data_IF_691254455842
#
_entry.id   IF_691254455842
#
_cell.length_a   1.000
_cell.length_b   1.000
_cell.length_c   1.000
_cell.angle_alpha   90.00
_cell.angle_beta   90.00
_cell.angle_gamma   90.00
#
_symmetry.space_group_name_H-M   'P 1'
#
loop_
_entity.id
_entity.type
_entity.pdbx_description
1 polymer ?
#
# COMPACT_ATOMS: atom_id res chain seq x y z
N UNK A 1 5.90 5.02 31.16
CA UNK A 1 5.23 6.16 30.53
C UNK A 1 3.93 5.37 29.94
N UNK A 2 2.67 6.29 29.86
CA UNK A 2 1.37 5.88 29.61
C UNK A 2 1.63 6.52 27.45
N UNK A 3 1.01 5.20 26.68
CA UNK A 3 0.87 5.62 25.59
C UNK A 3 0.01 5.97 25.12
N UNK A 4 -0.17 7.08 24.02
CA UNK A 4 -0.48 7.54 23.45
C UNK A 4 -1.72 7.43 22.31
N UNK A 5 -2.86 7.44 22.54
CA UNK A 5 -3.61 7.10 21.41
C UNK A 5 -3.41 7.98 20.36
N UNK A 6 -3.69 6.87 18.89
CA UNK A 6 -3.54 7.53 17.72
C UNK A 6 -4.47 7.26 16.44
N UNK A 7 -4.80 8.52 15.73
CA UNK A 7 -6.22 8.33 15.25
C UNK A 7 -5.68 8.83 14.09
N UNK A 8 -6.75 8.42 12.76
CA UNK A 8 -6.19 9.14 11.69
C UNK A 8 -7.47 9.59 11.42
N UNK A 9 -6.67 11.24 10.91
CA UNK A 9 -7.24 12.44 10.44
C UNK A 9 -7.49 12.61 9.23
N UNK A 10 -6.40 12.05 7.95
CA UNK A 10 -6.86 12.54 6.86
C UNK A 10 -6.34 11.86 5.73
N UNK A 11 -7.03 11.25 4.61
CA UNK A 11 -7.03 10.13 3.81
C UNK A 11 -6.43 11.04 2.78
N UNK A 12 -5.45 10.26 1.55
CA UNK A 12 -5.06 10.50 0.87
C UNK A 12 -5.05 9.69 -0.71
N UNK A 13 -5.10 9.12 -1.66
CA UNK A 13 -4.77 8.42 -2.70
C UNK A 13 -4.37 8.73 -3.97
N UNK A 14 -3.92 7.97 -5.07
CA UNK A 14 -3.52 8.22 -6.36
C UNK A 14 -3.26 6.74 -6.46
N UNK A 15 -4.40 6.05 -7.30
CA UNK A 15 -4.80 4.78 -7.61
C UNK A 15 -4.94 4.11 -9.65
N UNK A 16 -4.85 2.90 -9.93
CA UNK A 16 -5.22 2.82 -10.73
C UNK A 16 -6.77 2.83 -11.06
N UNK A 17 -7.86 2.46 -9.77
CA UNK A 17 -9.44 3.15 -10.14
C UNK A 17 -9.63 4.58 -9.43
N UNK A 18 -8.28 5.35 -9.42
CA UNK A 18 -9.00 6.29 -8.91
C UNK A 18 -7.93 7.76 -8.50
N UNK A 19 -8.38 9.04 -8.89
CA UNK A 19 -7.13 9.85 -8.65
C UNK A 19 -7.19 10.58 -7.25
N UNK A 20 -8.11 10.01 -6.31
CA UNK A 20 -8.46 10.60 -5.11
C UNK A 20 -9.14 9.27 -4.60
N UNK A 21 -9.35 9.80 -3.10
CA UNK A 21 -9.87 8.61 -2.01
C UNK A 21 -11.43 8.14 -2.29
N UNK A 22 -12.64 9.28 -2.76
CA UNK A 22 -13.77 8.76 -3.11
C UNK A 22 -13.78 7.38 -4.44
N UNK A 23 -13.10 7.94 -5.38
CA UNK A 23 -12.32 7.58 -6.45
C UNK A 23 -12.11 5.90 -6.29
N UNK A 24 -11.17 6.06 -5.48
CA UNK A 24 -10.81 4.87 -5.30
C UNK A 24 -11.68 4.06 -4.85
N UNK A 25 -12.36 4.09 -3.86
CA UNK A 25 -13.62 3.74 -3.09
C UNK A 25 -14.71 3.22 -3.75
N UNK A 26 -15.22 4.23 -4.80
CA UNK A 26 -16.18 3.78 -5.41
C UNK A 26 -15.48 2.51 -6.70
N UNK A 27 -14.62 2.55 -6.72
CA UNK A 27 -13.82 1.91 -7.71
C UNK A 27 -13.68 0.41 -6.75
N UNK A 28 -13.17 0.57 -6.34
CA UNK A 28 -13.47 -0.67 -4.89
C UNK A 28 -14.44 -1.61 -4.86
N UNK A 29 -15.20 -0.95 -4.37
CA UNK A 29 -17.03 -1.20 -4.29
C UNK A 29 -17.25 -1.78 -5.34
N UNK A 30 -17.36 -1.18 -6.44
CA UNK A 30 -17.73 -1.69 -8.05
C UNK A 30 -17.11 -2.47 -8.50
N UNK A 31 -15.99 -3.48 -8.29
CA UNK A 31 -15.00 -4.70 -8.31
C UNK A 31 -14.14 -4.31 -9.90
N UNK A 32 -14.19 -2.66 -9.59
CA UNK A 32 -13.33 -2.24 -11.41
C UNK A 32 -12.18 -2.78 -11.09
N UNK A 33 -11.63 -3.44 -12.26
CA UNK A 33 -10.13 -3.92 -12.68
C UNK A 33 -9.31 -2.77 -13.21
N UNK A 34 -8.22 -2.08 -12.58
CA UNK A 34 -7.28 -1.34 -12.65
C UNK A 34 -6.35 -1.76 -13.91
N UNK A 35 -6.55 -3.19 -14.27
CA UNK A 35 -5.28 -3.80 -15.12
C UNK A 35 -5.64 -3.55 -16.56
N UNK A 36 -4.73 -3.16 -17.41
CA UNK A 36 -5.21 -2.75 -19.09
C UNK A 36 -3.78 -3.04 -19.80
N UNK A 37 -3.63 -3.04 -20.98
CA UNK A 37 -2.23 -2.80 -21.70
C UNK A 37 -1.09 -1.64 -21.07
N UNK A 38 0.20 -2.02 -20.50
CA UNK A 38 0.72 -0.70 -20.72
C UNK A 38 1.08 -0.01 -21.91
N UNK A 39 0.65 1.35 -21.58
CA UNK A 39 0.98 2.42 -22.33
C UNK A 39 2.06 3.02 -21.85
N UNK A 40 2.99 3.10 -20.85
CA UNK A 40 4.35 3.85 -20.81
C UNK A 40 5.46 3.26 -21.72
N UNK A 41 5.53 2.13 -22.39
CA UNK A 41 6.41 1.90 -23.13
C UNK A 41 6.00 0.92 -24.15
N UNK A 42 6.37 0.59 -25.05
CA UNK A 42 6.64 -0.39 -26.14
C UNK A 42 6.99 -1.73 -25.33
N UNK A 43 5.50 -2.55 -25.31
CA UNK A 43 5.67 -4.07 -24.50
C UNK A 43 5.03 -5.03 -25.50
N UNK A 44 5.80 -4.89 -27.09
CA UNK A 44 5.88 -5.94 -27.86
C UNK A 44 6.64 -7.23 -27.97
N UNK A 45 8.13 -6.55 -27.18
CA UNK A 45 8.40 -8.14 -26.42
C UNK A 45 8.48 -8.60 -25.16
N UNK A 46 7.89 -8.25 -23.88
CA UNK A 46 7.38 -8.29 -23.28
C UNK A 46 6.81 -9.29 -22.98
N UNK A 47 7.45 -10.40 -21.81
CA UNK A 47 5.92 -11.82 -21.65
C UNK A 47 5.21 -11.13 -21.26
N UNK A 48 4.86 -10.31 -20.20
CA UNK A 48 4.00 -9.48 -19.59
C UNK A 48 3.25 -8.00 -20.36
N UNK A 49 2.39 -7.70 -20.72
CA UNK A 49 2.53 -6.50 -21.58
C UNK A 49 1.24 -5.41 -20.80
N UNK A 50 0.99 -5.96 -19.44
CA UNK A 50 -0.61 -5.04 -19.00
C UNK A 50 0.09 -5.05 -17.57
N UNK A 51 -0.56 -3.83 -16.70
CA UNK A 51 -0.39 -3.70 -15.58
C UNK A 51 -1.41 -2.53 -15.23
N UNK A 52 -1.59 -2.10 -13.71
CA UNK A 52 -2.55 -1.18 -13.29
C UNK A 52 -1.81 -0.17 -13.34
N UNK A 53 -2.49 0.70 -13.97
CA UNK A 53 -1.80 2.06 -14.59
C UNK A 53 -2.47 2.92 -13.68
N UNK A 54 -1.62 4.31 -13.53
CA UNK A 54 -2.85 5.48 -12.97
C UNK A 54 -3.22 5.80 -14.14
N UNK A 55 -4.20 5.54 -14.60
CA UNK A 55 -4.78 5.71 -16.22
C UNK A 55 -4.97 7.36 -16.23
N UNK A 56 -4.34 8.17 -17.53
CA UNK A 56 -4.73 9.23 -18.09
C UNK A 56 -3.72 10.16 -17.23
N UNK A 57 -2.83 10.25 -16.47
CA UNK A 57 -1.92 11.22 -15.79
C UNK A 57 -1.20 11.92 -16.04
N UNK A 58 -1.34 13.50 -16.32
CA UNK A 58 -0.83 14.48 -16.68
C UNK A 58 -0.24 15.21 -15.38
N UNK A 59 1.12 15.47 -14.98
CA UNK A 59 1.84 15.64 -14.21
C UNK A 59 1.95 17.42 -14.23
N UNK A 60 1.06 18.14 -15.42
CA UNK A 60 0.78 19.58 -15.68
C UNK A 60 -0.44 19.94 -15.38
N UNK A 61 -0.95 18.72 -14.63
CA UNK A 61 -2.81 19.33 -14.32
C UNK A 61 -2.01 19.52 -12.78
N UNK A 62 -1.02 19.08 -12.20
CA UNK A 62 -0.68 19.42 -10.65
C UNK A 62 0.42 20.28 -10.26
N UNK A 63 0.97 20.71 -11.27
CA UNK A 63 2.41 21.06 -10.94
C UNK A 63 2.89 21.74 -11.93
N UNK A 64 3.60 22.72 -12.09
CA UNK A 64 4.13 23.29 -13.26
C UNK A 64 5.18 22.66 -13.80
N UNK A 65 5.56 23.61 -15.21
CA UNK A 65 6.73 22.48 -15.78
C UNK A 65 7.97 22.21 -14.60
N UNK A 66 8.30 23.34 -14.59
CA UNK A 66 9.54 23.32 -13.88
C UNK A 66 9.95 22.48 -12.85
N UNK A 67 8.59 22.48 -11.97
CA UNK A 67 8.36 21.94 -11.02
C UNK A 67 8.51 20.05 -11.30
N UNK A 68 7.21 19.81 -12.14
CA UNK A 68 7.26 17.96 -12.66
C UNK A 68 8.67 18.29 -13.54
N UNK A 69 9.17 18.13 -13.99
CA UNK A 69 10.66 18.16 -14.22
C UNK A 69 11.99 17.51 -13.45
N UNK A 70 11.67 18.36 -11.70
CA UNK A 70 12.13 17.87 -10.68
C UNK A 70 11.69 16.80 -10.31
N UNK A 71 10.75 15.98 -10.51
CA UNK A 71 10.47 14.92 -9.63
C UNK A 71 10.09 13.64 -10.26
N UNK A 72 10.43 12.50 -9.97
CA UNK A 72 10.21 11.38 -10.04
C UNK A 72 8.57 11.32 -10.28
N UNK A 73 8.22 10.07 -11.12
CA UNK A 73 6.92 9.79 -11.15
C UNK A 73 6.00 9.08 -9.51
N UNK A 74 7.13 8.33 -8.87
CA UNK A 74 6.76 8.09 -7.22
C UNK A 74 6.48 9.54 -6.51
N UNK A 75 7.64 10.24 -6.45
CA UNK A 75 7.40 11.55 -6.26
C UNK A 75 6.06 12.18 -6.13
N UNK A 76 6.06 11.92 -7.46
CA UNK A 76 4.84 13.53 -8.18
C UNK A 76 3.75 12.80 -7.02
N UNK A 77 3.44 11.53 -7.38
CA UNK A 77 2.10 10.42 -6.40
C UNK A 77 2.27 10.56 -5.03
N UNK A 78 3.24 10.85 -4.74
CA UNK A 78 3.42 10.92 -3.17
C UNK A 78 2.74 12.27 -3.05
N UNK A 79 3.44 13.58 -3.40
CA UNK A 79 2.92 14.83 -3.27
C UNK A 79 1.42 14.98 -3.69
N UNK A 80 0.90 14.68 -4.45
CA UNK A 80 -0.71 14.52 -4.92
C UNK A 80 -1.26 13.86 -4.07
N UNK A 81 -0.99 12.31 -3.35
CA UNK A 81 -1.80 11.77 -2.27
C UNK A 81 -1.59 12.80 -0.88
N UNK A 82 -0.50 13.76 -0.74
CA UNK A 82 -0.08 14.24 0.30
C UNK A 82 -1.21 15.51 0.36
N UNK A 83 -1.43 15.97 -1.08
CA UNK A 83 -1.94 17.49 -1.03
C UNK A 83 -3.38 16.98 -0.76
N UNK A 84 -4.10 15.57 -0.73
CA UNK A 84 -5.59 15.51 -0.48
C UNK A 84 -5.81 15.09 0.93
N UNK A 85 -4.79 14.37 1.78
CA UNK A 85 -4.62 14.18 2.89
C UNK A 85 -4.57 15.31 3.79
N UNK A 86 -3.54 16.15 3.33
CA UNK A 86 -3.21 17.81 4.42
C UNK A 86 -4.43 17.78 4.16
N UNK A 87 -5.40 18.55 3.09
CA UNK A 87 -6.43 19.31 2.77
C UNK A 87 -7.31 18.83 3.49
N UNK A 88 -8.01 17.20 3.58
CA UNK A 88 -8.59 16.15 4.51
C UNK A 88 -8.43 16.33 5.69
N UNK A 89 -7.57 16.73 6.20
CA UNK A 89 -7.09 16.49 7.68
C UNK A 89 -7.05 17.71 8.52
N UNK A 90 -7.33 18.90 7.23
CA UNK A 90 -7.50 20.40 7.44
C UNK A 90 -6.21 20.92 9.00
N UNK A 91 -4.60 20.51 8.34
CA UNK A 91 -3.56 21.03 8.87
C UNK A 91 -3.15 22.31 8.52
N UNK A 92 -2.67 22.90 9.23
CA UNK A 92 -2.08 24.41 8.86
C UNK A 92 -1.25 24.53 10.06
N UNK A 93 -0.67 26.19 9.92
CA UNK A 93 -0.19 26.06 10.87
C UNK A 93 -0.85 27.24 12.14
N UNK A 94 -1.86 27.82 11.69
CA UNK A 94 -2.66 27.90 12.82
C UNK A 94 -3.32 27.24 13.41
N UNK A 95 -3.20 26.28 13.41
CA UNK A 95 -4.17 24.52 14.64
C UNK A 95 -2.70 23.93 14.43
N UNK A 96 -1.72 23.51 13.78
CA UNK A 96 -0.87 22.56 14.75
C UNK A 96 0.33 23.22 15.09
N UNK A 97 1.44 22.61 15.52
CA UNK A 97 2.72 23.18 15.60
C UNK A 97 3.86 22.02 14.35
N UNK A 98 4.16 23.02 12.94
CA UNK A 98 4.49 22.29 12.54
C UNK A 98 5.94 21.59 12.56
N UNK A 99 6.42 21.62 13.97
CA UNK A 99 7.84 21.17 13.83
C UNK A 99 7.47 20.06 15.21
N UNK A 100 6.24 19.31 15.07
CA UNK A 100 6.21 18.28 15.90
C UNK A 100 4.89 17.73 14.69
N UNK A 101 4.85 18.16 13.61
CA UNK A 101 4.18 17.44 11.94
C UNK A 101 5.77 16.65 11.62
N UNK A 102 5.39 15.29 11.29
CA UNK A 102 6.68 14.57 10.67
C UNK A 102 5.68 13.88 9.19
N UNK A 103 6.87 13.08 9.02
CA UNK A 103 6.44 12.62 7.76
C UNK A 103 7.31 11.04 7.53
N UNK A 104 7.03 9.65 7.04
CA UNK A 104 7.23 8.61 7.03
C UNK A 104 7.06 8.14 6.12
N UNK A 105 7.36 7.89 4.74
CA UNK A 105 6.90 7.54 3.29
C UNK A 105 8.09 6.68 3.02
N UNK A 106 7.15 5.93 2.37
CA UNK A 106 7.88 4.40 1.84
C UNK A 106 7.88 4.71 0.52
N UNK A 107 8.84 4.38 -0.29
CA UNK A 107 9.09 3.32 -1.63
C UNK A 107 9.85 2.34 -1.88
N UNK A 108 9.07 1.11 -2.18
CA UNK A 108 10.19 -0.49 -2.79
C UNK A 108 11.31 0.12 -3.41
N UNK A 109 11.30 0.48 -4.71
CA UNK A 109 12.28 0.77 -5.47
C UNK A 109 12.57 2.16 -5.60
N UNK A 110 11.57 3.01 -5.75
CA UNK A 110 12.16 4.77 -5.76
C UNK A 110 11.85 5.15 -7.61
N UNK A 111 12.83 6.22 -7.55
CA UNK A 111 12.98 6.44 -8.95
C UNK A 111 13.30 5.72 -9.81
N UNK A 112 12.84 4.23 -10.05
CA UNK A 112 13.75 3.31 -11.54
C UNK A 112 13.74 4.02 -12.49
N UNK A 113 12.32 4.95 -12.79
CA UNK A 113 11.96 4.73 -14.68
C UNK A 113 13.14 5.96 -15.11
N UNK A 114 13.52 6.75 -14.18
CA UNK A 114 14.78 8.33 -13.90
C UNK A 114 15.81 7.53 -14.40
N UNK A 115 16.25 6.12 -12.91
CA UNK A 115 17.40 5.84 -12.97
C UNK A 115 17.86 4.97 -14.91
N UNK A 116 16.85 3.95 -15.10
CA UNK A 116 16.78 4.02 -16.59
C UNK A 116 16.77 4.25 -17.94
N UNK A 117 16.02 6.07 -17.25
CA UNK A 117 15.99 6.73 -18.79
C UNK A 117 17.67 7.15 -18.93
N UNK A 118 17.98 7.97 -17.49
CA UNK A 118 19.45 8.21 -17.60
C UNK A 118 20.87 8.06 -17.46
N UNK A 119 20.23 6.15 -17.52
CA UNK A 119 21.38 5.52 -17.72
C UNK A 119 21.61 4.99 -18.97
N UNK A 120 20.78 4.91 -19.72
CA UNK A 120 20.18 4.48 -21.35
C UNK A 120 20.49 6.05 -22.03
N UNK A 121 20.71 7.23 -21.96
CA UNK A 121 20.94 8.12 -22.05
C UNK A 121 22.47 7.94 -22.42
N UNK A 122 22.55 7.97 -21.39
CA UNK A 122 24.48 8.07 -21.14
C UNK A 122 25.38 7.06 -22.11
N UNK A 123 24.66 5.59 -21.97
CA UNK A 123 25.42 4.43 -22.53
C UNK A 123 25.41 4.44 -24.04
N UNK A 124 23.91 5.20 -24.57
CA UNK A 124 24.07 5.65 -25.99
C UNK A 124 24.43 7.10 -26.38
N UNK A 125 25.28 7.76 -25.39
CA UNK A 125 25.54 8.88 -25.91
C UNK A 125 27.43 8.58 -26.47
N UNK A 126 28.58 9.76 -26.65
CA UNK A 126 29.64 9.45 -26.89
C UNK A 126 30.94 9.16 -25.28
N UNK A 127 30.05 8.74 -24.39
CA UNK A 127 30.62 8.34 -23.08
C UNK A 127 30.85 9.71 -22.03
N UNK A 128 30.47 10.54 -22.26
CA UNK A 128 30.82 12.61 -22.00
C UNK A 128 29.76 12.11 -20.59
N UNK A 129 30.23 11.89 -19.40
CA UNK A 129 28.94 11.70 -18.13
C UNK A 129 27.68 13.38 -18.23
N UNK A 130 26.90 13.28 -19.27
CA UNK A 130 26.14 14.38 -19.26
C UNK A 130 25.00 13.60 -18.37
N UNK A 131 24.84 13.84 -17.18
CA UNK A 131 23.45 13.30 -16.17
C UNK A 131 22.29 14.94 -15.83
N UNK A 132 21.40 14.26 -15.57
CA UNK A 132 20.55 14.94 -15.41
C UNK A 132 20.99 15.75 -13.84
N UNK A 133 20.79 16.83 -13.42
CA UNK A 133 21.15 18.07 -12.11
C UNK A 133 20.51 17.01 -10.84
N UNK A 134 19.03 16.72 -11.40
CA UNK A 134 18.52 16.10 -10.26
C UNK A 134 18.19 14.47 -10.47
N UNK A 135 19.21 13.73 -11.29
CA UNK A 135 19.34 12.23 -11.56
C UNK A 135 19.16 11.55 -10.07
N UNK A 136 20.32 12.15 -8.71
CA UNK A 136 20.37 11.24 -7.76
C UNK A 136 19.24 11.66 -6.76
N UNK A 137 18.85 13.08 -6.86
CA UNK A 137 17.52 13.88 -5.85
C UNK A 137 15.67 12.72 -6.44
N UNK A 138 15.88 12.66 -7.95
CA UNK A 138 14.97 12.28 -8.48
C UNK A 138 14.48 10.51 -8.12
N UNK A 139 16.11 9.97 -7.89
CA UNK A 139 16.03 8.10 -7.81
C UNK A 139 16.15 7.99 -5.99
N UNK A 140 16.26 8.83 -5.34
CA UNK A 140 16.77 8.11 -3.92
C UNK A 140 15.08 8.37 -3.31
N UNK A 141 15.11 6.84 -2.73
CA UNK A 141 13.42 7.17 -1.42
C UNK A 141 13.17 7.63 -0.70
N UNK A 142 14.11 8.53 -0.20
CA UNK A 142 13.39 9.76 1.39
C UNK A 142 13.00 10.54 0.19
N UNK A 143 13.05 10.92 -1.12
CA UNK A 143 13.10 11.84 -1.64
C UNK A 143 11.49 12.67 -1.41
N UNK A 144 10.74 11.45 -1.77
CA UNK A 144 9.30 11.36 -1.22
C UNK A 144 8.56 12.39 0.38
N UNK A 145 9.65 11.61 0.88
CA UNK A 145 9.46 12.02 2.09
C UNK A 145 9.93 13.75 2.67
N UNK A 146 10.93 13.92 2.02
CA UNK A 146 11.23 15.12 2.02
C UNK A 146 10.74 16.62 1.20
N UNK A 147 10.11 16.01 0.02
CA UNK A 147 9.75 16.94 -1.03
C UNK A 147 7.86 17.13 -0.33
N UNK A 148 7.37 16.33 0.62
CA UNK A 148 6.41 16.56 1.52
C UNK A 148 6.48 17.48 2.16
N UNK A 149 7.26 17.08 3.30
CA UNK A 149 8.09 17.70 4.13
C UNK A 149 8.36 19.15 3.63
N UNK A 150 9.21 19.78 2.47
CA UNK A 150 9.66 20.87 2.05
C UNK A 150 8.14 22.04 1.68
N UNK A 151 7.61 20.82 1.04
CA UNK A 151 5.49 21.92 0.55
C UNK A 151 5.09 22.23 1.84
N UNK A 152 5.18 21.52 2.93
CA UNK A 152 4.52 21.93 3.98
C UNK A 152 5.06 22.52 5.00
N UNK A 153 6.63 22.56 5.24
CA UNK A 153 6.85 22.93 6.26
C UNK A 153 6.98 22.24 7.27
N UNK A 154 6.81 20.85 7.61
CA UNK A 154 6.68 19.98 8.05
C UNK A 154 7.96 19.73 8.78
N UNK A 155 8.69 20.25 10.00
CA UNK A 155 9.78 20.01 10.59
C UNK A 155 9.99 18.90 12.09
N UNK A 156 8.98 18.05 11.68
CA UNK A 156 9.06 16.76 12.70
C UNK A 156 10.03 15.37 12.26
N UNK A 157 9.79 14.41 12.52
CA UNK A 157 10.65 13.26 12.18
C UNK A 157 10.48 13.49 10.61
N UNK A 158 11.64 12.96 9.72
CA UNK A 158 11.42 12.76 8.07
C UNK A 158 12.53 11.73 8.18
N UNK A 159 12.01 10.72 7.75
CA UNK A 159 12.55 9.43 7.04
C UNK A 159 11.93 8.60 6.28
N UNK A 160 12.64 7.85 5.12
CA UNK A 160 12.04 6.61 4.11
C UNK A 160 11.92 5.73 5.19
N UNK A 161 11.08 4.28 4.70
CA UNK A 161 10.94 3.07 5.20
C UNK A 161 10.84 2.75 3.79
N UNK A 162 12.02 1.09 3.52
CA UNK A 162 11.93 0.21 2.75
C UNK A 162 12.44 -1.20 3.56
N UNK A 163 11.26 -1.85 2.70
CA UNK A 163 11.08 -3.67 3.31
C UNK A 163 10.14 -3.95 2.51
N UNK A 164 10.73 -3.99 0.66
CA UNK A 164 9.91 -4.27 -0.59
C UNK A 164 8.65 -4.20 -0.42
N UNK A 165 7.48 -4.85 -0.53
CA UNK A 165 6.26 -4.75 -0.30
C UNK A 165 5.07 -4.09 1.22
N UNK A 166 6.41 -4.48 2.20
CA UNK A 166 5.93 -3.98 3.28
C UNK A 166 6.26 -2.89 3.92
N UNK A 167 6.62 -2.02 2.89
CA UNK A 167 6.96 -0.33 3.32
C UNK A 167 6.28 0.55 3.73
N UNK A 168 5.20 0.49 3.14
CA UNK A 168 4.05 1.29 3.55
C UNK A 168 3.33 0.95 4.75
N UNK A 169 3.17 -0.70 4.93
CA UNK A 169 2.77 -0.76 6.55
C UNK A 169 3.51 -0.52 7.26
N UNK A 170 5.02 -0.41 7.21
CA UNK A 170 6.11 -0.40 8.07
C UNK A 170 6.20 0.98 8.44
N UNK A 171 5.54 1.64 7.21
CA UNK A 171 5.82 3.79 7.60
C UNK A 171 4.78 3.63 8.31
N UNK A 172 3.49 3.13 8.41
CA UNK A 172 2.23 3.37 8.91
C UNK A 172 2.62 3.31 10.64
N UNK A 173 3.45 1.97 10.89
CA UNK A 173 3.79 1.25 11.91
C UNK A 173 4.65 2.12 12.50
N UNK A 174 5.86 2.42 11.86
CA UNK A 174 6.99 3.71 12.76
C UNK A 174 6.09 4.87 13.05
N UNK A 175 5.17 5.46 11.88
CA UNK A 175 4.53 6.84 12.59
C UNK A 175 3.17 6.77 13.94
N UNK A 176 2.50 5.37 14.08
CA UNK A 176 2.55 4.84 14.97
C UNK A 176 3.16 5.24 16.25
N UNK A 177 4.46 4.76 15.88
CA UNK A 177 5.03 4.51 17.16
C UNK A 177 5.58 5.88 17.83
N UNK A 178 6.02 6.47 16.87
CA UNK A 178 6.55 7.84 16.86
C UNK A 178 5.43 8.75 17.75
N UNK A 179 4.12 8.70 17.15
CA UNK A 179 3.27 9.22 17.91
C UNK A 179 3.12 9.01 19.57
N UNK A 180 2.92 7.65 19.62
CA UNK A 180 2.31 7.07 20.61
C UNK A 180 3.47 7.19 21.87
N UNK A 181 4.47 7.30 21.74
CA UNK A 181 6.03 7.61 22.30
C UNK A 181 5.62 9.16 22.70
N UNK A 182 5.39 10.13 21.59
CA UNK A 182 5.12 11.30 21.79
C UNK A 182 5.87 12.12 21.55
N UNK A 183 6.88 11.37 20.49
CA UNK A 183 7.93 12.25 19.44
C UNK A 183 7.02 12.95 18.59
N UNK A 184 6.09 13.18 18.00
CA UNK A 184 5.33 14.10 17.25
C UNK A 184 4.19 13.68 17.89
N UNK A 185 3.30 14.99 17.00
CA UNK A 185 1.53 15.05 17.29
C UNK A 185 1.31 14.57 16.59
N UNK A 186 1.47 14.80 14.98
CA UNK A 186 0.70 14.61 13.94
C UNK A 186 2.22 14.00 13.32
N UNK A 187 2.06 12.23 12.20
CA UNK A 187 2.85 12.07 10.91
C UNK A 187 2.50 11.85 9.63
N UNK A 188 2.26 12.07 8.72
CA UNK A 188 1.73 11.60 7.80
C UNK A 188 2.83 10.34 7.10
N UNK A 189 1.54 9.06 7.62
CA UNK A 189 2.67 7.97 7.19
C UNK A 189 2.10 7.10 5.75
N UNK A 190 2.61 6.77 4.82
CA UNK A 190 2.41 6.48 3.64
C UNK A 190 3.19 5.85 2.64
N UNK A 191 2.90 5.99 1.20
CA UNK A 191 3.83 5.23 0.24
C UNK A 191 3.63 5.39 -1.13
N UNK A 192 4.68 5.58 -1.93
CA UNK A 192 4.37 5.32 -3.42
C UNK A 192 5.26 4.44 -4.50
N UNK A 193 4.74 4.21 -4.93
CA UNK A 193 5.70 3.56 -6.25
C UNK A 193 5.10 3.61 -7.45
N UNK A 194 5.83 3.43 -8.79
CA UNK A 194 5.62 4.20 -10.29
C UNK A 194 7.20 3.01 -10.78
N UNK A 195 6.55 1.84 -10.72
CA UNK A 195 8.04 1.08 -11.66
C UNK A 195 7.48 0.58 -12.34
N UNK A 196 6.31 0.74 -13.15
CA UNK A 196 5.94 0.53 -14.57
C UNK A 196 6.76 1.01 -15.99
N UNK A 197 7.51 0.75 -16.00
CA UNK A 197 9.34 0.39 -16.85
C UNK A 197 9.61 -0.56 -17.75
N UNK A 198 10.77 -0.53 -18.42
CA UNK A 198 11.47 -1.55 -18.86
C UNK A 198 12.42 -2.43 -18.51
N UNK A 199 12.51 -2.12 -17.26
CA UNK A 199 13.40 -2.37 -16.12
C UNK A 199 12.88 -3.07 -14.68
N UNK A 200 11.99 -2.40 -14.93
CA UNK A 200 10.55 -2.99 -13.82
C UNK A 200 10.15 -4.52 -14.01
N UNK A 201 9.19 -4.12 -15.60
CA UNK A 201 8.10 -5.18 -15.61
C UNK A 201 9.34 -6.38 -16.22
N UNK A 202 10.94 -6.18 -17.08
CA UNK A 202 11.48 -7.02 -17.14
C UNK A 202 12.26 -7.68 -16.37
N UNK A 203 12.43 -6.97 -15.27
CA UNK A 203 13.22 -7.38 -13.90
C UNK A 203 12.10 -8.79 -13.52
N UNK A 204 10.57 -8.05 -13.30
CA UNK A 204 10.18 -9.33 -12.44
C UNK A 204 9.34 -10.41 -13.86
N UNK A 205 9.40 -10.24 -14.54
CA UNK A 205 9.82 -11.05 -16.27
C UNK A 205 10.20 -12.07 -15.51
N UNK A 206 11.89 -11.74 -15.49
CA UNK A 206 13.07 -12.47 -15.49
C UNK A 206 12.86 -13.48 -14.06
N UNK A 207 12.37 -12.82 -13.37
CA UNK A 207 11.97 -13.70 -11.84
C UNK A 207 10.57 -14.72 -12.27
N UNK A 208 9.72 -14.27 -12.85
CA UNK A 208 8.62 -15.08 -13.24
C UNK A 208 7.29 -15.17 -12.36
N UNK A 209 7.66 -13.82 -12.16
CA UNK A 209 6.55 -13.19 -10.90
C UNK A 209 5.29 -12.75 -11.50
N UNK A 210 5.55 -12.32 -12.38
CA UNK A 210 4.50 -11.00 -13.05
C UNK A 210 3.43 -12.63 -13.93
N UNK A 211 1.70 -12.70 -13.51
CA UNK A 211 0.91 -13.00 -14.89
C UNK A 211 1.27 -12.94 -16.10
N UNK A 212 1.28 -13.60 -17.08
CA UNK A 212 1.26 -13.64 -18.38
C UNK A 212 -0.17 -13.59 -19.45
N UNK A 213 -1.10 -13.60 -18.31
CA UNK A 213 -2.34 -13.11 -18.95
C UNK A 213 -2.52 -12.36 -19.79
N UNK A 214 -2.32 -12.60 -20.91
CA UNK A 214 -2.12 -10.97 -22.45
C UNK A 214 -3.04 -10.86 -22.95
N UNK A 215 -4.19 -12.17 -22.98
CA UNK A 215 -5.54 -12.38 -24.12
C UNK A 215 -6.49 -11.43 -23.22
N UNK A 216 -6.27 -11.53 -21.80
CA UNK A 216 -7.68 -10.91 -20.28
C UNK A 216 -6.98 -10.10 -19.59
N UNK A 217 -6.47 -9.28 -19.96
CA UNK A 217 -5.33 -8.72 -18.37
C UNK A 217 -6.68 -8.31 -17.73
N UNK A 218 -7.89 -8.19 -17.46
CA UNK A 218 -8.87 -7.22 -16.71
C UNK A 218 -9.03 -8.23 -15.49
N UNK A 219 -9.12 -9.68 -16.11
CA UNK A 219 -8.94 -11.02 -15.48
C UNK A 219 -7.69 -11.56 -14.73
N UNK A 220 -6.67 -10.82 -15.10
CA UNK A 220 -5.88 -11.61 -14.82
C UNK A 220 -4.78 -11.46 -13.26
N UNK A 221 -5.04 -10.68 -12.80
CA UNK A 221 -4.70 -10.21 -11.14
C UNK A 221 -6.50 -11.63 -10.42
N UNK A 222 -6.03 -12.82 -9.69
CA UNK A 222 -7.05 -13.78 -9.44
C UNK A 222 -6.56 -14.57 -8.45
N UNK A 223 -6.61 -13.41 -7.14
CA UNK A 223 -5.93 -14.19 -5.79
C UNK A 223 -7.19 -15.31 -5.32
N UNK A 224 -6.66 -16.14 -4.75
CA UNK A 224 -7.43 -17.76 -4.72
C UNK A 224 -8.19 -18.33 -4.86
N UNK A 225 -8.33 -17.92 -6.78
CA UNK A 225 -8.58 -18.46 -7.96
C UNK A 225 -7.86 -19.57 -8.16
N UNK A 226 -8.14 -21.17 -8.30
CA UNK A 226 -7.36 -22.26 -9.12
C UNK A 226 -6.11 -22.00 -10.22
N UNK A 227 -6.63 -21.05 -11.02
CA UNK A 227 -6.09 -20.82 -12.55
C UNK A 227 -5.06 -19.62 -12.37
N UNK A 228 -4.79 -18.77 -10.95
CA UNK A 228 -4.03 -17.84 -10.82
C UNK A 228 -2.31 -18.03 -11.24
N UNK A 229 -1.66 -17.72 -11.61
CA UNK A 229 -0.03 -17.50 -12.27
C UNK A 229 0.61 -16.27 -11.77
N UNK A 230 0.51 -15.78 -11.14
CA UNK A 230 1.45 -14.45 -11.12
C UNK A 230 0.83 -13.42 -10.61
N UNK A 231 1.39 -12.19 -9.53
CA UNK A 231 1.05 -11.16 -9.87
C UNK A 231 0.77 -10.09 -11.04
N UNK A 232 -0.23 -9.45 -10.88
CA UNK A 232 0.09 -7.83 -11.74
C UNK A 232 0.23 -6.78 -10.97
N UNK A 233 1.51 -6.35 -11.67
CA UNK A 233 1.86 -4.96 -11.45
C UNK A 233 1.03 -3.99 -11.38
N UNK A 234 1.04 -2.85 -10.43
CA UNK A 234 0.54 -1.96 -9.88
C UNK A 234 1.52 -0.74 -9.99
N UNK A 235 0.83 0.90 -9.93
CA UNK A 235 1.45 1.66 -9.60
C UNK A 235 0.29 2.73 -8.55
N UNK A 236 0.55 3.20 -7.31
CA UNK A 236 -0.10 4.08 -6.67
C UNK A 236 0.78 5.19 -5.82
N UNK A 237 0.17 5.49 -5.34
CA UNK A 237 0.71 6.49 -3.83
C UNK A 237 -0.62 6.30 -2.88
N UNK A 238 -0.50 6.48 -1.57
CA UNK A 238 -1.24 6.52 -0.57
C UNK A 238 -0.79 7.19 0.65
N UNK A 239 -1.67 7.86 1.51
CA UNK A 239 -1.35 8.64 2.77
C UNK A 239 -2.31 8.45 3.59
N UNK A 240 -2.10 8.87 4.91
CA UNK A 240 -2.85 8.33 6.08
C UNK A 240 -2.05 9.76 6.85
N UNK A 241 -3.10 10.21 7.29
CA UNK A 241 -2.57 11.47 8.75
C UNK A 241 -2.88 11.02 9.89
N UNK A 242 -1.77 10.69 10.59
CA UNK A 242 -1.56 9.89 11.70
C UNK A 242 -1.70 10.91 13.10
N UNK A 243 -2.57 10.93 14.08
CA UNK A 243 -2.51 12.15 15.10
C UNK A 243 -2.35 11.55 16.24
N UNK A 244 -2.24 12.66 17.26
CA UNK A 244 -2.39 11.89 19.07
C UNK A 244 -3.66 12.25 18.91
N UNK A 245 -4.72 11.61 19.67
CA UNK A 245 -6.04 11.38 20.22
C UNK A 245 -6.31 12.90 20.77
N UNK A 246 -5.90 13.16 21.91
CA UNK A 246 -6.09 14.22 22.25
C UNK A 246 -5.66 15.84 21.72
N UNK A 247 -4.68 15.44 20.99
CA UNK A 247 -4.30 16.73 19.86
C UNK A 247 -5.20 17.01 18.71
N UNK A 248 -5.83 15.61 18.42
CA UNK A 248 -6.49 15.64 17.17
C UNK A 248 -8.30 16.32 17.82
N UNK A 249 -8.38 16.33 19.13
CA UNK A 249 -9.70 16.80 19.70
C UNK A 249 -9.50 17.86 20.10
N UNK A 250 -8.06 18.53 20.43
CA UNK A 250 -8.31 19.92 21.26
C UNK A 250 -8.33 20.85 19.95
N UNK A 251 -8.41 20.27 18.56
CA UNK A 251 -8.16 21.26 17.39
C UNK A 251 -9.67 20.70 16.63
N UNK A 252 -10.90 20.12 17.30
CA UNK A 252 -11.64 19.20 16.48
C UNK A 252 -11.58 18.92 15.09
N UNK A 253 -10.63 17.77 15.15
CA UNK A 253 -10.45 17.34 13.88
C UNK A 253 -11.59 15.90 13.49
N UNK A 254 -11.95 15.81 12.63
CA UNK A 254 -12.21 14.60 11.80
C UNK A 254 -11.11 13.10 12.51
N UNK A 255 -12.40 12.76 12.59
CA UNK A 255 -11.42 10.93 13.63
C UNK A 255 -12.05 9.58 12.18
N UNK A 256 -11.44 9.69 11.22
CA UNK A 256 -12.21 8.64 10.78
C UNK A 256 -11.98 6.73 11.20
N UNK A 257 -10.80 6.56 12.08
CA UNK A 257 -10.95 5.58 12.66
C UNK A 257 -8.93 5.25 13.77
N UNK A 258 -9.42 4.50 14.67
CA UNK A 258 -7.42 4.39 15.21
C UNK A 258 -6.97 3.30 15.02
N UNK A 259 -5.49 3.42 14.82
CA UNK A 259 -4.89 2.59 14.81
C UNK A 259 -4.18 1.72 16.10
N UNK A 260 -4.82 0.61 16.08
CA UNK A 260 -4.81 -0.57 17.51
C UNK A 260 -3.44 -0.80 17.49
N UNK A 261 -2.80 -1.54 16.65
CA UNK A 261 -1.67 -1.74 17.54
C UNK A 261 -1.13 -2.42 15.64
N UNK A 262 0.77 -2.67 15.91
CA UNK A 262 1.40 -3.14 14.88
C UNK A 262 2.11 -4.45 15.04
N UNK A 263 2.23 -4.97 14.03
CA UNK A 263 3.65 -6.03 13.99
C UNK A 263 4.72 -5.68 12.81
N UNK A 264 5.72 -6.30 13.04
CA UNK A 264 6.41 -6.78 12.18
C UNK A 264 7.11 -7.76 12.47
N UNK A 265 7.94 -8.38 11.69
CA UNK A 265 8.55 -10.21 11.74
C UNK A 265 9.56 -10.04 10.30
N UNK A 266 9.87 -11.64 10.39
CA UNK A 266 10.06 -12.17 8.67
C UNK A 266 10.57 -13.38 9.09
N UNK A 267 10.63 -13.83 7.85
CA UNK A 267 10.22 -15.17 7.36
C UNK A 267 11.19 -15.85 7.92
N UNK A 268 12.68 -15.66 7.69
CA UNK A 268 13.96 -15.82 7.65
C UNK A 268 14.57 -17.08 6.74
N UNK A 269 13.94 -17.99 5.88
CA UNK A 269 13.64 -18.52 4.79
C UNK A 269 13.93 -18.27 3.70
N UNK A 270 13.80 -17.75 2.67
CA UNK A 270 14.32 -17.68 1.21
C UNK A 270 13.59 -16.26 0.53
N UNK A 271 14.27 -15.45 -0.46
CA UNK A 271 14.86 -14.26 -0.72
C UNK A 271 13.01 -13.89 -1.23
N UNK A 272 12.66 -14.75 -1.94
CA UNK A 272 11.21 -14.45 -2.50
C UNK A 272 10.03 -15.37 -2.26
N UNK A 273 10.63 -16.66 -1.90
CA UNK A 273 9.27 -17.39 -1.62
C UNK A 273 8.90 -17.41 0.01
N UNK A 274 7.34 -17.00 0.44
CA UNK A 274 7.08 -17.22 1.37
C UNK A 274 7.65 -18.71 1.93
N UNK A 275 7.24 -18.60 3.82
CA UNK A 275 7.22 -20.19 4.20
C UNK A 275 6.09 -20.97 3.70
N UNK A 276 6.59 -22.07 3.59
CA UNK A 276 5.22 -22.92 3.35
C UNK A 276 4.29 -23.30 4.21
N UNK A 277 4.50 -23.54 5.04
CA UNK A 277 3.27 -23.18 6.16
C UNK A 277 3.00 -21.41 6.92
N UNK A 278 3.39 -20.78 6.38
CA UNK A 278 2.69 -19.33 6.78
C UNK A 278 3.37 -18.52 7.82
N UNK A 279 4.56 -19.34 8.68
CA UNK A 279 5.13 -18.90 9.79
C UNK A 279 5.33 -17.57 10.08
N UNK A 280 5.73 -16.99 9.04
CA UNK A 280 6.32 -15.38 9.02
C UNK A 280 4.89 -14.43 9.44
N UNK A 281 3.92 -15.27 8.23
CA UNK A 281 2.56 -14.57 8.12
C UNK A 281 1.65 -14.91 9.14
N UNK A 282 1.80 -15.43 10.17
CA UNK A 282 1.38 -16.38 11.50
C UNK A 282 1.91 -15.31 11.98
N UNK A 283 2.82 -15.42 12.50
CA UNK A 283 4.22 -14.67 13.87
C UNK A 283 3.10 -13.10 13.48
N UNK A 284 3.47 -12.52 12.09
CA UNK A 284 3.38 -10.81 12.34
C UNK A 284 1.92 -10.75 12.67
N UNK A 285 0.69 -11.16 12.32
CA UNK A 285 -0.82 -11.33 12.77
C UNK A 285 -0.73 -11.67 14.37
N UNK A 286 -0.21 -12.33 14.61
CA UNK A 286 0.00 -12.71 16.03
C UNK A 286 0.87 -11.28 16.89
N UNK A 287 1.73 -10.64 16.54
CA UNK A 287 2.45 -9.65 17.06
C UNK A 287 1.43 -8.45 17.14
N UNK A 288 0.63 -7.96 15.93
CA UNK A 288 -0.03 -7.27 15.87
C UNK A 288 -1.33 -7.39 16.46
N UNK A 289 -1.91 -8.08 16.87
CA UNK A 289 -3.25 -8.60 17.56
C UNK A 289 -1.99 -8.50 19.24
N UNK A 290 -1.01 -8.80 19.39
CA UNK A 290 -0.62 -8.39 20.88
C UNK A 290 -0.30 -7.17 20.77
N UNK A 291 0.49 -6.47 20.22
CA UNK A 291 0.46 -4.80 20.12
C UNK A 291 -0.65 -4.32 20.58
N UNK A 292 -1.88 -4.74 19.82
CA UNK A 292 -3.38 -3.98 19.66
C UNK A 292 -3.80 -4.46 21.33
N UNK A 293 -3.40 -5.26 21.85
CA UNK A 293 -4.01 -5.59 23.31
C UNK A 293 -5.80 -6.13 22.48
N UNK A 294 -5.95 -6.95 21.38
CA UNK A 294 -7.19 -7.46 20.89
C UNK A 294 -6.93 -9.09 20.35
N UNK A 295 -7.50 -9.72 20.46
CA UNK A 295 -7.93 -11.09 20.36
C UNK A 295 -8.05 -10.80 18.72
N UNK A 296 -8.31 -12.66 18.62
CA UNK A 296 -9.25 -12.70 17.12
C UNK A 296 -10.14 -12.97 17.07
N UNK A 297 -11.33 -13.12 17.86
CA UNK A 297 -12.76 -12.80 17.99
C UNK A 297 -12.65 -11.25 18.13
N UNK A 298 -11.98 -10.02 17.91
CA UNK A 298 -12.38 -8.83 17.94
C UNK A 298 -12.15 -8.65 16.64
N UNK A 299 -11.70 -9.13 15.73
CA UNK A 299 -11.15 -8.70 14.39
C UNK A 299 -12.73 -9.05 13.24
N UNK A 300 -12.98 -8.51 12.26
CA UNK A 300 -14.28 -8.65 11.57
C UNK A 300 -13.98 -8.92 10.03
N UNK A 301 -12.46 -8.15 9.67
CA UNK A 301 -12.34 -8.13 8.05
C UNK A 301 -10.89 -8.31 8.15
N UNK A 302 -10.49 -8.86 7.17
CA UNK A 302 -8.68 -8.88 6.95
C UNK A 302 -8.28 -8.53 5.46
N UNK A 303 -8.07 -7.60 5.10
CA UNK A 303 -7.26 -7.37 3.98
C UNK A 303 -6.10 -7.91 3.67
N UNK A 304 -5.79 -8.68 2.79
CA UNK A 304 -4.65 -9.83 2.84
C UNK A 304 -3.47 -9.36 1.75
N UNK A 305 -2.58 -10.04 2.05
CA UNK A 305 -1.67 -9.94 1.14
C UNK A 305 -1.86 -10.28 -0.55
N UNK A 306 -2.56 -11.24 -0.29
CA UNK A 306 -3.28 -11.89 -1.48
C UNK A 306 -2.66 -11.92 -3.41
N UNK A 307 -1.89 -12.26 -3.27
CA UNK A 307 -0.96 -11.42 -4.64
C UNK A 307 -1.51 -12.07 -5.86
N UNK A 308 -1.75 -13.26 -6.06
CA UNK A 308 -2.72 -13.59 -7.22
C UNK A 308 -1.02 -14.85 -7.46
N UNK A 309 -0.43 -15.13 -6.60
CA UNK A 309 0.65 -16.16 -6.45
C UNK A 309 0.22 -17.35 -6.06
N UNK A 310 0.76 -18.88 -6.72
CA UNK A 310 -0.03 -19.85 -6.57
C UNK A 310 0.75 -20.19 -4.73
N UNK A 311 2.11 -19.98 -4.52
CA UNK A 311 2.56 -20.22 -3.34
C UNK A 311 1.56 -18.92 -2.03
N UNK A 312 2.01 -17.88 -2.55
CA UNK A 312 1.89 -16.84 -1.51
C UNK A 312 0.27 -17.26 -0.80
N UNK A 313 -0.77 -17.49 -1.64
CA UNK A 313 -2.06 -17.08 -1.35
C UNK A 313 -2.23 -18.20 -0.51
N UNK A 314 -1.65 -19.48 -0.63
CA UNK A 314 -2.11 -20.58 0.06
C UNK A 314 -1.42 -20.35 1.85
N UNK A 315 -0.13 -19.73 1.77
CA UNK A 315 0.67 -19.67 2.54
C UNK A 315 0.12 -18.97 3.88
N UNK A 316 -0.36 -17.82 3.08
CA UNK A 316 -1.22 -16.92 3.79
C UNK A 316 -2.67 -17.31 4.36
N UNK A 317 -3.03 -17.93 3.71
CA UNK A 317 -4.55 -18.52 3.93
C UNK A 317 -4.28 -20.16 5.41
N UNK A 318 -3.33 -20.61 5.25
CA UNK A 318 -2.95 -21.22 6.39
C UNK A 318 -2.55 -20.34 7.33
N UNK A 319 -2.01 -19.40 7.24
CA UNK A 319 -1.50 -18.61 8.52
C UNK A 319 -2.70 -17.82 9.15
N UNK A 320 -3.94 -17.58 8.30
CA UNK A 320 -5.03 -16.97 9.06
C UNK A 320 -5.78 -18.37 9.69
N UNK A 321 -6.07 -19.53 9.30
CA UNK A 321 -6.58 -20.54 9.95
C UNK A 321 -5.86 -20.79 11.08
N UNK A 322 -4.24 -21.10 11.41
CA UNK A 322 -3.57 -20.92 12.28
C UNK A 322 -4.10 -19.89 13.46
N UNK A 323 -4.24 -18.57 13.10
CA UNK A 323 -4.44 -17.42 13.90
C UNK A 323 -5.79 -17.46 14.45
N UNK A 324 -6.95 -17.87 13.59
CA UNK A 324 -8.04 -17.45 14.27
C UNK A 324 -8.94 -18.47 14.46
N UNK A 325 -8.32 -19.87 14.23
CA UNK A 325 -8.95 -21.21 14.46
C UNK A 325 -10.12 -20.76 14.19
N UNK A 326 -11.45 -21.26 14.61
CA UNK A 326 -13.01 -21.21 14.11
C UNK A 326 -13.13 -20.36 13.81
N UNK A 327 -12.61 -19.47 13.94
CA UNK A 327 -13.22 -17.79 14.12
C UNK A 327 -12.83 -16.94 12.89
N UNK A 328 -11.73 -17.52 11.91
CA UNK A 328 -11.78 -17.51 10.33
C UNK A 328 -13.34 -17.60 9.88
N UNK A 329 -13.64 -18.67 9.91
CA UNK A 329 -15.07 -18.99 9.13
C UNK A 329 -16.13 -18.04 9.15
N UNK A 330 -16.07 -16.65 10.17
CA UNK A 330 -16.60 -15.89 10.52
C UNK A 330 -16.23 -14.74 9.66
N UNK A 331 -14.98 -14.74 9.68
CA UNK A 331 -14.29 -13.42 8.93
C UNK A 331 -14.85 -12.67 7.36
N UNK A 332 -14.78 -11.82 7.06
CA UNK A 332 -14.50 -11.76 5.33
C UNK A 332 -12.93 -11.04 5.01
N UNK A 333 -12.66 -12.08 4.44
CA UNK A 333 -11.31 -12.14 3.22
C UNK A 333 -11.38 -11.50 2.23
N UNK A 334 -10.74 -10.31 1.90
CA UNK A 334 -10.59 -9.92 0.52
C UNK A 334 -8.98 -9.46 -0.06
N UNK A 335 -8.61 -9.65 -0.89
CA UNK A 335 -7.83 -9.07 -1.52
C UNK A 335 -8.06 -7.89 -2.43
N UNK A 336 -7.76 -6.94 -2.50
CA UNK A 336 -7.86 -5.45 -3.28
C UNK A 336 -6.97 -5.21 -4.31
N UNK A 337 -6.13 -6.12 -4.21
CA UNK A 337 -4.77 -6.41 -5.80
C UNK A 337 -5.75 -7.14 -6.72
N UNK A 338 -6.70 -7.94 -6.30
CA UNK A 338 -7.18 -8.40 -7.56
C UNK A 338 -7.90 -7.24 -8.84
N UNK A 339 -8.04 -5.96 -8.43
CA UNK A 339 -8.17 -4.60 -8.61
C UNK A 339 -7.43 -3.92 -8.78
N UNK A 340 -6.50 -3.57 -7.57
CA UNK A 340 -5.46 -2.61 -8.29
C UNK A 340 -3.98 -2.67 -8.26
N UNK A 341 -4.37 -4.32 -9.13
CA UNK A 341 -2.77 -4.66 -8.90
C UNK A 341 -1.76 -4.76 -7.80
N UNK A 342 -0.58 -5.19 -7.34
CA UNK A 342 0.43 -5.31 -6.44
C UNK A 342 1.01 -4.12 -6.83
N UNK A 343 0.77 -2.86 -6.24
CA UNK A 343 1.27 -1.56 -5.77
C UNK A 343 3.22 -1.63 -5.46
N UNK A 344 3.33 -2.53 -4.72
CA UNK A 344 4.18 -2.99 -4.39
C UNK A 344 4.62 -2.11 -2.74
N UNK A 345 5.97 -1.51 -2.65
CA UNK A 345 5.95 -0.49 -1.24
C UNK A 345 5.16 0.44 -1.20
N UNK A 346 4.04 0.79 -2.14
CA UNK A 346 2.70 1.43 -1.95
C UNK A 346 2.05 0.56 -1.77
N UNK A 347 1.98 -0.67 -1.35
CA UNK A 347 0.34 -1.61 -1.32
C UNK A 347 0.02 -1.41 0.04
N UNK A 348 0.69 -1.81 1.22
CA UNK A 348 -0.03 -1.35 2.46
C UNK A 348 -0.26 -0.10 2.82
N UNK A 349 -0.29 1.21 2.16
CA UNK A 349 -0.91 2.14 2.46
C UNK A 349 -2.65 1.88 1.86
N UNK A 350 -2.29 1.65 0.77
CA UNK A 350 -3.61 1.59 -0.35
C UNK A 350 -4.72 0.78 0.43
N UNK A 351 -4.24 -0.60 0.76
CA UNK A 351 -4.95 -1.77 1.83
C UNK A 351 -5.47 -0.60 3.11
N UNK A 352 -4.62 -0.19 3.77
CA UNK A 352 -4.84 0.24 4.86
C UNK A 352 -5.87 1.63 4.26
N UNK A 353 -5.94 2.07 3.76
CA UNK A 353 -6.85 2.81 2.88
C UNK A 353 -8.34 1.85 2.64
N UNK A 354 -7.95 0.98 2.34
CA UNK A 354 -9.37 -0.27 2.27
C UNK A 354 -10.01 -0.60 3.08
N UNK A 355 -9.50 -0.59 4.06
CA UNK A 355 -9.89 -0.95 5.60
C UNK A 355 -10.53 -0.09 6.18
N UNK A 356 -9.70 0.97 6.26
CA UNK A 356 -10.38 2.45 6.96
C UNK A 356 -11.64 2.96 6.54
N UNK A 357 -11.83 2.70 4.81
CA UNK A 357 -13.35 2.99 4.27
C UNK A 357 -13.78 2.22 4.46
N UNK A 358 -13.55 0.74 4.51
CA UNK A 358 -14.54 -0.63 5.44
C UNK A 358 -15.07 -0.21 6.46
N UNK A 359 -14.20 -0.18 8.00
CA UNK A 359 -15.12 0.53 8.67
C UNK A 359 -16.07 1.85 8.94
N UNK A 360 -15.41 2.86 8.11
CA UNK A 360 -16.24 3.80 7.78
C UNK A 360 -17.93 3.93 7.31
N UNK A 361 -17.57 2.89 6.17
CA UNK A 361 -18.65 3.19 5.37
C UNK A 361 -19.77 1.34 5.76
N UNK A 362 -19.02 0.33 6.45
CA UNK A 362 -19.50 -1.01 6.78
C UNK A 362 -20.02 -1.20 5.18
N UNK A 363 -19.15 -1.63 4.59
CA UNK A 363 -18.70 -2.44 3.44
C UNK A 363 -17.16 -2.95 3.31
N UNK A 364 -17.65 -4.29 2.58
CA UNK A 364 -16.41 -4.98 2.47
C UNK A 364 -15.90 -4.72 1.08
N UNK A 365 -14.94 -4.66 0.50
CA UNK A 365 -14.75 -4.57 -1.10
C UNK A 365 -14.09 -5.95 -1.51
N UNK A 366 -14.43 -6.34 -2.67
CA UNK A 366 -14.64 -8.02 -3.13
C UNK A 366 -13.01 -8.05 -3.31
N UNK A 367 -12.53 -9.21 -3.35
CA UNK A 367 -11.57 -10.18 -4.15
C UNK A 367 -12.44 -10.33 -5.79
N UNK A 368 -12.16 -9.92 -6.87
CA UNK A 368 -12.66 -9.89 -7.56
C UNK A 368 -12.18 -11.12 -8.66
N UNK A 369 -12.55 -11.53 -9.72
CA UNK A 369 -11.83 -12.84 -11.17
C UNK A 369 -11.69 -14.09 -9.78
N UNK A 370 -12.85 -14.30 -9.37
CA UNK A 370 -12.93 -16.02 -8.80
C UNK A 370 -13.72 -16.41 -9.94
N UNK A 371 -13.29 -17.28 -10.31
CA UNK A 371 -13.73 -18.19 -11.94
C UNK A 371 -13.96 -19.95 -11.34
N UNK A 372 -12.74 -20.67 -10.68
CA UNK A 372 -12.64 -21.52 -9.98
C UNK A 372 -11.97 -22.05 -9.00
N UNK A 373 -13.12 -22.92 -7.83
CA UNK A 373 -12.31 -23.11 -6.85
C UNK A 373 -11.22 -23.92 -6.93
N UNK A 374 -9.85 -23.36 -5.81
CA UNK A 374 -8.73 -24.10 -5.46
C UNK A 374 -8.62 -25.28 -4.57
N UNK A 375 -8.91 -26.66 -4.82
CA UNK A 375 -8.86 -27.42 -3.98
C UNK A 375 -7.76 -27.89 -2.71
N UNK A 376 -6.77 -26.96 -2.96
CA UNK A 376 -6.12 -26.63 -1.70
C UNK A 376 -6.16 -25.50 -0.78
N UNK A 377 -7.57 -24.79 -0.88
CA UNK A 377 -8.08 -23.80 -0.12
C UNK A 377 -9.16 -24.46 0.52
N UNK A 378 -9.63 -24.13 2.25
CA UNK A 378 -10.54 -24.16 2.66
C UNK A 378 -11.95 -23.29 1.92
N UNK A 379 -12.85 -24.37 1.23
CA UNK A 379 -13.88 -23.76 0.52
C UNK A 379 -14.67 -23.10 1.83
N UNK A 380 -14.77 -23.07 2.97
CA UNK A 380 -15.70 -22.42 4.06
C UNK A 380 -15.10 -21.10 4.04
N UNK A 381 -14.07 -20.46 4.03
CA UNK A 381 -13.56 -19.34 4.08
C UNK A 381 -14.38 -18.29 3.21
N UNK A 382 -14.65 -17.28 3.65
CA UNK A 382 -15.31 -16.40 2.79
C UNK A 382 -14.42 -14.97 1.97
N UNK A 383 -13.24 -15.58 1.09
CA UNK A 383 -12.84 -14.47 0.55
C UNK A 383 -13.46 -13.26 0.03
N UNK A 384 -14.71 -13.36 -0.05
CA UNK A 384 -15.92 -11.69 -0.30
C UNK A 384 -15.71 -12.22 -2.34
N UNK A 385 -16.02 -12.84 -2.46
CA UNK A 385 -15.53 -13.50 -3.89
C UNK A 385 -16.71 -12.28 -4.86
N UNK A 386 -16.11 -11.71 -5.62
CA UNK A 386 -16.65 -10.92 -7.28
C UNK A 386 -17.41 -9.72 -6.74
N UNK A 387 -17.84 -10.15 -5.25
CA UNK A 387 -18.85 -8.94 -5.29
C UNK A 387 -18.70 -8.34 -3.58
N UNK A 388 -18.63 -7.16 -3.16
CA UNK A 388 -18.70 -6.20 -2.24
C UNK A 388 -19.49 -6.88 -1.18
N UNK A 389 -19.51 -6.88 -0.01
CA UNK A 389 -20.54 -7.23 1.03
C UNK A 389 -20.59 -6.18 2.06
N UNK A 390 -22.26 -5.92 2.55
CA UNK A 390 -22.31 -5.24 3.39
C UNK A 390 -21.93 -6.13 4.98
N UNK A 391 -21.46 -5.51 5.69
CA UNK A 391 -21.37 -5.77 7.13
C UNK A 391 -20.59 -4.68 7.96
N UNK A 392 -20.91 -4.69 9.07
CA UNK A 392 -20.69 -3.79 10.12
C UNK A 392 -19.09 -4.26 10.11
N UNK A 393 -17.91 -3.35 10.28
CA UNK A 393 -16.65 -3.58 10.53
C UNK A 393 -16.27 -2.76 11.49
N UNK A 394 -15.84 -3.28 12.67
CA UNK A 394 -15.22 -2.52 13.74
C UNK A 394 -13.78 -2.66 13.94
N UNK A 395 -13.03 -3.74 13.49
CA UNK A 395 -12.12 -3.46 13.28
C UNK A 395 -11.47 -4.43 11.87
N UNK A 396 -10.51 -4.34 11.53
CA UNK A 396 -9.99 -4.53 10.54
C UNK A 396 -8.20 -5.10 10.78
N UNK A 397 -7.84 -5.99 9.70
CA UNK A 397 -6.18 -6.26 10.09
C UNK A 397 -5.95 -6.27 8.28
N UNK A 398 -5.04 -5.55 8.14
CA UNK A 398 -4.30 -5.61 6.81
C UNK A 398 -2.80 -6.20 6.96
N UNK A 399 -2.62 -6.75 6.30
CA UNK A 399 -1.22 -7.77 5.92
C UNK A 399 -0.60 -7.63 4.83
N UNK A 400 1.02 -7.21 4.84
CA UNK A 400 1.66 -7.11 3.53
C UNK A 400 3.35 -8.22 3.75
N UNK A 401 3.41 -8.91 2.94
CA UNK A 401 4.73 -9.62 3.33
C UNK A 401 5.38 -9.41 1.65
N UNK A 402 6.90 -8.75 2.05
CA UNK A 402 7.40 -8.47 1.04
C UNK A 402 8.79 -9.65 0.92
N UNK A 403 9.45 -9.23 -0.22
CA UNK A 403 10.52 -9.87 -0.62
C UNK A 403 11.67 -9.92 0.17
N UNK A 404 12.31 -10.69 0.79
CA UNK A 404 13.32 -10.56 1.60
C UNK A 404 12.88 -11.51 2.86
N UNK A 405 11.47 -11.46 3.09
CA UNK A 405 10.67 -12.17 3.99
C UNK A 405 10.52 -11.41 4.87
N UNK A 406 10.21 -9.87 4.73
CA UNK A 406 9.74 -8.99 5.43
C UNK A 406 8.01 -9.09 5.47
N UNK A 407 7.43 -9.34 6.58
CA UNK A 407 6.19 -9.23 7.26
C UNK A 407 5.70 -7.97 7.95
N UNK A 408 4.69 -7.21 7.90
CA UNK A 408 4.41 -6.38 8.36
C UNK A 408 2.52 -6.88 8.50
N UNK A 409 1.94 -6.40 9.68
CA UNK A 409 0.48 -6.48 9.64
C UNK A 409 -0.03 -5.12 10.79
N UNK A 410 -1.22 -4.38 9.97
CA UNK A 410 -1.85 -3.28 10.92
C UNK A 410 -3.11 -3.97 11.62
N UNK A 411 -3.64 -3.47 12.53
CA UNK A 411 -4.86 -3.30 12.86
C UNK A 411 -5.59 -1.77 13.19
N UNK A 412 -6.43 -1.99 12.07
CA UNK A 412 -7.42 -0.43 12.50
C UNK A 412 -8.32 -0.62 12.93
N UNK A 413 -9.18 -0.04 13.93
CA UNK A 413 -10.39 -0.37 14.78
C UNK A 413 -11.64 0.55 14.67
N UNK A 414 -12.55 0.91 14.61
CA UNK A 414 -13.43 1.95 14.78
C UNK A 414 -13.19 3.10 16.10
N UNK A 415 -13.07 4.19 15.86
CA UNK A 415 -12.84 4.93 17.30
C UNK A 415 -14.38 5.05 17.67
N UNK A 416 -14.10 5.01 19.17
CA UNK A 416 -14.96 5.12 19.52
C UNK A 416 -15.01 6.32 20.90
N UNK A 417 -16.01 7.43 20.96
CA UNK A 417 -15.29 8.44 22.14
C UNK A 417 -14.91 7.97 23.51
#
# INVERSE_FOLDING_TARGET
MELKRVVVTGLGAITPLGKSVPEYWDGLVKGVSGADTIQQFDVAKFKTRFACEVKDFDPLLYFDRKEARKLDRFTQFALIASDEAVKDANISKENSDLDRVGVIFASGIGGITTFQDDVMEFARGDGTPRFNPFFIPKMILDIGAGQISMRYGFRGPNFAVVSACASSTNAIIDGYDNIRLGKADIILCGGSEAVICEAGVGGFNAMKALSERNDDPQTASRPFDKDRDGFVMGEAAGVLVLEELEHALARGAKIYCEIAGGGATADAYHITAPHPDGLGAKNVMHAALKDAGMKPEDIDYINVHGTSTPLGDIAETKAILSVFGDKAYELNISSTKSMTGHCLGAAGVVEALACILAITKNIIPPTINHFTDDPELDPKLNFTFNKAQEKEVNAALSNTFGFGGHNASVIIKKYKN
#
